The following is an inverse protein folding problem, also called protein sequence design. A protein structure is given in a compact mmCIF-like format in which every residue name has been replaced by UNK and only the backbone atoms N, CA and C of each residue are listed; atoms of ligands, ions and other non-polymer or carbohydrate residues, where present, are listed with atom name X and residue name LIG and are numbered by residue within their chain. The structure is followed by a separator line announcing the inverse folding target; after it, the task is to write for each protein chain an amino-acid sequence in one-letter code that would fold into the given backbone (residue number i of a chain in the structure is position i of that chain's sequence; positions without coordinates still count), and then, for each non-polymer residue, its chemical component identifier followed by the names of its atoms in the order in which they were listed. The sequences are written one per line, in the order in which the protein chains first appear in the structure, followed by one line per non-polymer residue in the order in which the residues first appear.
data_IF_779445221917
#
_entry.id   IF_779445221917
#
_cell.length_a   1.000
_cell.length_b   1.000
_cell.length_c   1.000
_cell.angle_alpha   90.00
_cell.angle_beta   90.00
_cell.angle_gamma   90.00
#
_symmetry.space_group_name_H-M   'P 1'
#
loop_
_entity.id
_entity.type
_entity.pdbx_description
1 polymer ?
#
# COMPACT_ATOMS: atom_id res chain seq x y z
N UNK A 1 45.46 33.76 -10.47
CA UNK A 1 44.98 34.76 -9.98
C UNK A 1 43.78 34.25 -8.79
N UNK A 2 44.31 34.79 -7.87
CA UNK A 2 43.41 34.67 -6.88
C UNK A 2 42.21 35.62 -6.75
N UNK A 3 41.13 34.69 -6.31
CA UNK A 3 40.39 35.36 -6.05
C UNK A 3 39.33 34.95 -4.79
N UNK A 4 39.26 35.41 -3.65
CA UNK A 4 38.91 35.71 -2.18
C UNK A 4 37.58 35.25 -1.72
N UNK A 5 37.67 34.22 -0.74
CA UNK A 5 36.62 33.87 -0.04
C UNK A 5 35.85 35.06 0.76
N UNK A 6 34.68 35.43 0.90
CA UNK A 6 33.99 35.75 2.19
C UNK A 6 32.90 36.08 3.20
N UNK A 7 33.42 35.40 4.08
CA UNK A 7 32.73 35.12 5.22
C UNK A 7 31.66 35.85 5.49
N UNK A 8 30.24 35.90 5.43
CA UNK A 8 29.12 36.38 5.98
C UNK A 8 29.10 35.56 7.30
N UNK A 9 28.94 36.11 8.45
CA UNK A 9 28.61 36.12 10.18
C UNK A 9 27.41 36.70 9.86
N UNK A 10 26.31 36.17 10.25
CA UNK A 10 25.07 36.12 10.71
C UNK A 10 24.90 36.45 12.33
N UNK A 11 24.34 37.04 13.35
CA UNK A 11 24.19 37.61 14.26
C UNK A 11 23.10 36.95 14.93
N UNK A 12 23.06 36.19 15.82
CA UNK A 12 21.72 35.54 16.20
C UNK A 12 20.63 37.04 17.74
N UNK A 13 19.80 37.48 17.46
CA UNK A 13 19.35 38.04 18.54
C UNK A 13 18.35 37.37 19.10
N UNK A 14 18.84 37.13 20.42
CA UNK A 14 18.17 36.52 21.62
C UNK A 14 17.04 37.08 21.86
N UNK A 15 15.82 37.25 22.22
CA UNK A 15 14.74 38.21 22.58
C UNK A 15 14.30 37.61 23.87
N UNK A 16 14.35 37.46 24.79
CA UNK A 16 13.71 37.25 25.67
C UNK A 16 12.29 38.46 26.29
N UNK A 17 11.17 37.55 26.62
CA UNK A 17 10.04 37.95 27.16
C UNK A 17 9.76 37.50 28.81
N UNK A 18 9.37 38.27 29.69
CA UNK A 18 8.81 37.90 30.86
C UNK A 18 7.81 37.08 31.46
N UNK A 19 7.62 36.61 32.46
CA UNK A 19 6.67 36.14 32.73
C UNK A 19 6.05 37.31 33.76
N UNK A 20 4.49 37.22 33.62
CA UNK A 20 3.84 37.63 34.86
C UNK A 20 2.45 36.70 35.53
N UNK A 21 3.31 36.79 36.73
CA UNK A 21 2.36 35.84 37.79
C UNK A 21 0.92 36.74 38.04
N UNK A 22 0.22 36.09 38.43
CA UNK A 22 -1.36 37.32 38.68
C UNK A 22 -2.47 35.90 39.84
N UNK A 23 -2.09 36.15 41.21
CA UNK A 23 -2.49 35.27 41.90
C UNK A 23 -3.92 36.14 42.44
N UNK A 24 -4.91 35.65 42.42
CA UNK A 24 -6.20 35.71 42.87
C UNK A 24 -7.07 34.78 44.11
N UNK A 25 -7.05 34.94 45.09
CA UNK A 25 -8.27 34.10 45.94
C UNK A 25 -9.60 34.72 46.52
N UNK A 26 -10.18 33.86 47.40
CA UNK A 26 -11.39 34.06 47.91
C UNK A 26 -12.66 34.18 47.45
N UNK A 27 -13.70 33.74 48.27
CA UNK A 27 -13.83 33.34 49.07
C UNK A 27 -15.59 32.87 49.17
N UNK A 28 -15.74 31.85 50.11
CA UNK A 28 -17.06 31.10 50.58
C UNK A 28 -18.52 31.53 50.51
N UNK A 29 -18.98 31.26 50.80
CA UNK A 29 -20.53 31.72 51.18
C UNK A 29 -21.64 30.08 51.87
N UNK A 30 -21.61 29.96 52.67
CA UNK A 30 -22.61 28.80 53.21
C UNK A 30 -24.05 29.21 53.07
N UNK A 31 -25.00 28.36 53.58
CA UNK A 31 -26.37 27.86 54.43
C UNK A 31 -26.96 27.65 53.61
N UNK A 32 -27.66 26.12 53.99
CA UNK A 32 -28.40 25.92 54.93
C UNK A 32 -29.99 25.78 54.12
N UNK A 33 -30.62 24.77 54.84
CA UNK A 33 -32.09 24.32 55.91
C UNK A 33 -33.27 23.58 55.06
N UNK A 34 -33.45 22.25 54.83
CA UNK A 34 -34.01 21.80 55.50
C UNK A 34 -35.66 21.50 54.92
N UNK A 35 -35.82 20.14 55.20
CA UNK A 35 -37.17 19.45 55.48
C UNK A 35 -38.62 19.62 54.60
N UNK A 36 -38.81 18.75 53.70
CA UNK A 36 -39.81 17.62 54.14
C UNK A 36 -40.32 16.20 53.36
N UNK A 37 -40.53 15.09 53.79
CA UNK A 37 -40.94 14.07 53.10
C UNK A 37 -42.67 14.18 53.63
N UNK A 38 -43.47 13.98 53.15
CA UNK A 38 -44.01 12.46 53.27
C UNK A 38 -44.35 11.64 51.92
N UNK A 39 -45.00 10.07 52.92
CA UNK A 39 -44.61 8.70 52.35
C UNK A 39 -45.91 8.68 51.12
N UNK A 40 -45.63 7.77 50.54
CA UNK A 40 -46.41 6.70 49.63
C UNK A 40 -47.34 6.81 49.40
N UNK A 41 -47.66 6.50 47.85
CA UNK A 41 -48.70 5.07 47.71
C UNK A 41 -48.16 4.42 46.49
N UNK A 42 -48.07 2.77 46.44
CA UNK A 42 -47.99 1.53 45.84
C UNK A 42 -48.71 2.10 44.85
N UNK A 43 -48.76 1.36 43.46
CA UNK A 43 -49.37 0.92 42.33
C UNK A 43 -48.13 -0.11 41.41
N UNK A 44 -48.53 -0.89 41.33
CA UNK A 44 -47.33 -2.17 40.51
C UNK A 44 -48.26 -1.92 39.01
N UNK A 45 -47.53 -1.85 38.27
CA UNK A 45 -47.52 -2.19 36.67
C UNK A 45 -46.45 -2.27 35.69
N UNK A 46 -45.91 -3.65 35.61
CA UNK A 46 -44.99 -4.17 34.88
C UNK A 46 -44.07 -3.16 33.78
N UNK A 47 -43.09 -2.50 34.01
CA UNK A 47 -42.55 -2.23 33.07
C UNK A 47 -41.73 -2.82 32.42
N UNK A 48 -41.33 -3.35 31.51
CA UNK A 48 -40.91 -4.19 30.62
C UNK A 48 -39.10 -3.17 30.46
N UNK A 49 -38.33 -3.79 31.44
CA UNK A 49 -36.98 -3.70 31.45
C UNK A 49 -36.74 -3.23 29.68
N UNK A 50 -36.50 -2.14 29.09
CA UNK A 50 -35.75 -1.97 27.98
C UNK A 50 -34.33 -1.36 28.42
N UNK A 51 -33.69 -2.93 27.84
CA UNK A 51 -32.12 -2.62 27.89
C UNK A 51 -31.55 -0.92 27.35
N UNK A 52 -30.85 -0.42 27.85
CA UNK A 52 -30.25 1.01 27.44
C UNK A 52 -29.83 0.74 26.61
N UNK A 53 -30.35 1.75 25.33
CA UNK A 53 -29.77 1.87 23.96
C UNK A 53 -28.09 2.06 24.48
N UNK A 54 -27.49 1.23 23.80
CA UNK A 54 -25.84 1.28 23.21
C UNK A 54 -25.91 2.43 22.78
N UNK A 55 -24.89 3.41 23.57
CA UNK A 55 -24.70 4.99 23.25
C UNK A 55 -24.14 4.63 21.55
N UNK A 56 -24.54 5.14 20.60
CA UNK A 56 -23.90 4.91 19.45
C UNK A 56 -22.20 5.31 19.46
N UNK A 57 -21.82 4.28 19.51
CA UNK A 57 -19.78 4.47 19.36
C UNK A 57 -19.93 5.61 17.68
N UNK A 58 -18.51 6.65 17.97
CA UNK A 58 -18.62 7.43 17.04
C UNK A 58 -18.61 6.88 15.34
N UNK A 59 -19.08 7.21 14.43
CA UNK A 59 -19.52 6.51 13.63
C UNK A 59 -17.99 6.89 12.49
N UNK A 60 -17.04 6.39 12.95
CA UNK A 60 -15.62 6.96 12.36
C UNK A 60 -14.67 5.43 11.81
N UNK A 61 -14.25 5.54 11.32
CA UNK A 61 -12.87 4.54 10.92
C UNK A 61 -11.41 5.37 10.54
N UNK A 62 -10.39 5.50 11.68
CA UNK A 62 -9.24 5.88 11.03
C UNK A 62 -8.19 4.75 10.20
N UNK A 63 -8.08 5.49 8.96
CA UNK A 63 -7.35 4.44 8.67
C UNK A 63 -5.58 4.85 8.44
N UNK A 64 -4.36 4.29 8.63
CA UNK A 64 -3.25 4.75 8.24
C UNK A 64 -2.83 3.84 7.26
N UNK A 65 -2.17 5.07 5.73
CA UNK A 65 -2.41 4.46 4.49
C UNK A 65 -0.81 5.07 4.00
N UNK A 66 -0.29 4.28 3.31
CA UNK A 66 1.13 4.53 2.82
C UNK A 66 0.69 4.19 0.99
N UNK A 67 -1.00 4.52 0.52
CA UNK A 67 -1.47 4.20 -0.55
C UNK A 67 -1.71 5.62 -1.11
N UNK A 68 -1.54 5.80 -2.46
CA UNK A 68 -1.83 7.65 -2.71
C UNK A 68 -2.63 7.67 -4.51
N UNK A 69 -3.70 6.40 -4.15
CA UNK A 69 -4.34 6.66 -5.60
C UNK A 69 -5.41 7.42 -5.15
N UNK A 70 -5.88 8.08 -6.14
CA UNK A 70 -7.18 9.23 -5.81
C UNK A 70 -8.45 8.25 -6.13
N UNK A 71 -8.30 7.23 -6.59
CA UNK A 71 -9.78 6.00 -6.66
C UNK A 71 -9.81 5.57 -4.91
N UNK A 72 -8.89 6.03 -4.10
CA UNK A 72 -9.46 5.43 -2.54
C UNK A 72 -10.44 6.64 -2.18
N UNK A 73 -9.81 7.82 -2.01
CA UNK A 73 -10.58 8.65 -1.76
C UNK A 73 -12.11 9.03 -1.88
N UNK A 74 -12.71 8.11 -3.42
CA UNK A 74 -13.46 8.09 -3.83
C UNK A 74 -14.54 6.71 -3.40
N UNK A 75 -13.43 5.11 -3.14
CA UNK A 75 -14.05 4.52 -2.34
C UNK A 75 -14.20 4.36 -1.21
N UNK A 76 -13.74 5.37 -0.44
CA UNK A 76 -14.12 5.59 1.26
C UNK A 76 -14.86 6.81 1.15
N UNK A 77 -15.22 7.63 0.28
CA UNK A 77 -16.41 8.64 0.22
C UNK A 77 -17.40 7.75 -0.41
N UNK A 78 -18.04 6.54 -1.26
CA UNK A 78 -18.87 5.82 -1.52
C UNK A 78 -19.22 4.67 -0.44
N UNK A 79 -18.26 4.31 0.54
CA UNK A 79 -18.56 3.73 1.58
C UNK A 79 -18.98 4.97 3.03
N UNK A 80 -18.44 5.89 2.64
CA UNK A 80 -19.05 6.83 3.96
C UNK A 80 -20.83 7.54 3.44
N UNK A 81 -20.87 7.37 2.17
CA UNK A 81 -22.42 7.56 2.08
C UNK A 81 -23.48 6.56 2.41
N UNK A 82 -22.94 5.46 2.03
CA UNK A 82 -23.85 4.32 2.14
C UNK A 82 -24.02 4.13 4.02
N UNK A 83 -23.32 4.28 4.49
CA UNK A 83 -22.71 3.57 5.57
C UNK A 83 -23.02 4.55 7.03
N UNK A 84 -23.26 6.03 6.62
CA UNK A 84 -22.63 7.24 7.47
C UNK A 84 -21.42 7.22 8.02
N UNK A 85 -20.69 5.92 8.00
CA UNK A 85 -19.32 5.84 8.73
C UNK A 85 -18.55 6.95 8.47
N UNK A 86 -17.91 7.76 8.67
CA UNK A 86 -16.55 8.57 8.36
C UNK A 86 -15.21 7.98 8.62
N UNK A 87 -14.25 7.80 6.83
CA UNK A 87 -13.49 7.88 6.89
C UNK A 87 -12.33 8.51 6.78
N UNK A 88 -11.48 8.80 7.93
CA UNK A 88 -10.53 9.66 8.40
C UNK A 88 -8.62 9.24 8.05
N UNK A 89 -8.63 10.17 7.07
CA UNK A 89 -7.23 8.86 6.24
C UNK A 89 -5.85 9.89 7.05
N UNK A 90 -4.91 9.11 7.44
CA UNK A 90 -3.62 9.21 7.93
C UNK A 90 -2.36 9.07 6.74
N UNK A 91 -1.84 9.74 6.06
CA UNK A 91 -1.07 9.71 5.10
C UNK A 91 0.07 9.34 5.79
N UNK A 92 1.54 8.14 5.17
CA UNK A 92 2.57 8.30 5.74
C UNK A 92 3.24 6.91 4.67
N UNK A 93 4.78 7.09 4.87
CA UNK A 93 5.55 6.31 4.44
C UNK A 93 5.06 4.52 5.28
N UNK A 94 5.32 3.47 4.67
CA UNK A 94 4.40 2.15 5.22
C UNK A 94 5.57 2.06 6.57
N UNK A 95 6.70 2.30 6.72
CA UNK A 95 7.48 2.10 7.40
C UNK A 95 7.45 3.23 8.60
N UNK A 96 7.18 3.97 8.27
CA UNK A 96 6.53 4.99 9.53
C UNK A 96 5.36 4.97 10.27
N UNK A 97 4.42 4.55 9.27
CA UNK A 97 3.27 4.14 9.84
C UNK A 97 3.26 2.81 10.69
N UNK A 98 4.00 1.93 10.21
CA UNK A 98 4.60 0.75 11.22
C UNK A 98 5.01 1.05 12.58
N UNK A 99 6.15 1.97 12.71
CA UNK A 99 6.70 2.15 13.73
C UNK A 99 5.95 3.05 14.38
N UNK A 100 4.99 4.25 13.56
CA UNK A 100 3.90 4.95 15.00
C UNK A 100 2.58 4.24 15.61
N UNK A 101 2.55 2.81 14.85
CA UNK A 101 1.58 2.23 15.51
C UNK A 101 2.40 1.34 16.68
N UNK A 102 3.52 0.99 16.62
CA UNK A 102 4.35 0.79 17.73
C UNK A 102 4.51 1.51 19.16
N UNK A 103 5.12 2.43 18.58
CA UNK A 103 5.26 3.50 19.51
C UNK A 103 4.03 3.82 19.85
N UNK A 104 2.93 4.19 19.45
CA UNK A 104 1.46 4.44 19.76
C UNK A 104 1.15 3.82 21.12
N UNK A 105 1.43 1.83 20.20
CA UNK A 105 0.41 1.12 21.43
C UNK A 105 -1.35 1.30 21.30
N UNK A 106 -1.79 0.87 22.69
CA UNK A 106 -2.90 0.98 23.13
C UNK A 106 -3.66 2.39 22.62
N UNK A 107 -2.79 3.63 22.84
CA UNK A 107 -2.91 5.01 22.59
C UNK A 107 -3.13 5.32 21.11
N UNK A 108 -2.67 4.65 19.84
CA UNK A 108 -3.31 4.45 18.75
C UNK A 108 -4.42 4.49 18.31
N UNK A 109 -4.46 5.69 17.55
CA UNK A 109 -6.07 5.59 16.95
C UNK A 109 -6.38 5.25 15.80
N UNK A 110 -5.24 4.63 15.23
CA UNK A 110 -5.68 4.05 14.24
C UNK A 110 -6.58 2.83 14.33
N UNK A 111 -7.67 2.28 13.48
CA UNK A 111 -8.08 1.00 12.81
C UNK A 111 -7.39 0.22 11.89
N UNK A 112 -7.41 0.59 10.68
CA UNK A 112 -6.87 0.12 10.11
C UNK A 112 -5.34 0.51 9.33
N UNK A 113 -4.57 -0.23 8.59
CA UNK A 113 -3.19 -0.07 8.25
C UNK A 113 -3.45 -0.84 6.67
N UNK A 114 -3.17 0.12 5.67
CA UNK A 114 -3.57 -0.41 4.47
C UNK A 114 -1.51 0.13 3.80
N UNK A 115 -1.13 -0.67 2.86
CA UNK A 115 -0.12 -0.68 2.52
C UNK A 115 -0.18 -1.19 0.79
N UNK A 116 0.95 -1.29 0.44
CA UNK A 116 1.23 -1.73 -1.33
C UNK A 116 2.03 -2.66 -1.26
N UNK A 117 2.64 -3.43 -0.21
CA UNK A 117 3.18 -4.80 -0.29
C UNK A 117 2.87 -6.04 1.02
N UNK A 118 3.32 -7.10 0.44
CA UNK A 118 2.89 -8.32 1.07
C UNK A 118 4.14 -8.54 2.48
N UNK A 119 5.41 -7.85 1.80
CA UNK A 119 6.24 -8.10 2.90
C UNK A 119 6.58 -7.18 4.01
N UNK A 120 5.39 -6.23 3.55
CA UNK A 120 5.57 -4.79 4.32
C UNK A 120 4.21 -5.61 5.67
N UNK A 121 3.33 -5.95 4.56
CA UNK A 121 2.26 -6.58 6.01
C UNK A 121 2.71 -7.50 6.70
N UNK A 122 3.35 -8.11 6.27
CA UNK A 122 3.84 -9.31 7.01
C UNK A 122 5.36 -8.38 8.21
N UNK A 123 5.48 -7.28 7.62
CA UNK A 123 5.92 -6.55 9.00
C UNK A 123 5.70 -6.14 9.65
N UNK A 124 4.55 -5.77 9.59
CA UNK A 124 3.68 -5.57 10.60
C UNK A 124 2.85 -6.30 11.27
N UNK A 125 2.78 -7.22 10.90
CA UNK A 125 2.31 -8.61 11.47
C UNK A 125 3.52 -8.75 12.35
N UNK A 126 4.69 -8.95 12.55
CA UNK A 126 6.05 -9.50 12.97
C UNK A 126 5.90 -8.46 14.27
N UNK A 127 5.93 -6.99 14.25
CA UNK A 127 5.44 -6.20 14.99
C UNK A 127 4.91 -6.31 15.97
N UNK A 128 3.80 -7.34 15.93
CA UNK A 128 2.64 -7.61 17.03
C UNK A 128 1.71 -6.42 16.76
N UNK A 129 1.64 -5.40 16.01
CA UNK A 129 0.54 -4.24 15.52
C UNK A 129 -0.57 -4.37 14.61
N UNK A 130 -1.07 -5.95 14.29
CA UNK A 130 -1.71 -6.04 13.89
C UNK A 130 -2.72 -7.16 14.51
N UNK A 131 -3.94 -7.27 14.27
CA UNK A 131 -4.84 -8.51 14.84
C UNK A 131 -5.77 -9.40 13.94
N UNK A 132 -6.04 -10.13 14.08
CA UNK A 132 -7.03 -11.43 12.70
C UNK A 132 -8.30 -10.50 12.91
N UNK A 133 -8.55 -10.51 11.30
CA UNK A 133 -9.91 -10.28 10.63
C UNK A 133 -10.38 -11.04 10.91
N UNK A 134 -11.95 -10.86 11.52
CA UNK A 134 -12.75 -11.99 11.50
C UNK A 134 -14.40 -11.85 10.78
N UNK A 135 -14.11 -12.48 9.35
CA UNK A 135 -15.72 -12.14 8.64
C UNK A 135 -15.41 -13.14 7.61
N UNK A 136 -17.08 -13.37 7.52
CA UNK A 136 -16.93 -14.67 7.00
C UNK A 136 -17.20 -13.60 5.59
N UNK A 137 -17.86 -12.43 5.18
CA UNK A 137 -17.86 -11.99 3.89
C UNK A 137 -16.32 -11.60 3.16
N UNK A 138 -15.55 -11.69 4.21
CA UNK A 138 -14.26 -11.59 3.63
C UNK A 138 -13.54 -12.94 3.19
N UNK A 139 -13.80 -13.40 3.84
CA UNK A 139 -13.56 -15.19 3.93
C UNK A 139 -14.29 -15.63 2.25
N UNK A 140 -15.39 -14.84 1.90
CA UNK A 140 -16.00 -15.71 0.59
C UNK A 140 -15.26 -14.56 -0.64
N UNK A 141 -14.66 -13.14 -0.05
CA UNK A 141 -14.38 -12.50 -0.99
C UNK A 141 -12.97 -12.79 -1.58
N UNK A 142 -12.16 -12.61 -0.70
CA UNK A 142 -10.58 -12.92 -0.74
C UNK A 142 -9.97 -14.43 -0.61
N UNK A 143 -9.63 -15.18 -1.73
CA UNK A 143 -9.05 -16.05 -1.64
C UNK A 143 -7.53 -16.63 -0.73
N UNK A 144 -7.87 -17.57 -0.54
CA UNK A 144 -6.98 -18.12 0.95
C UNK A 144 -5.68 -17.17 0.35
N UNK A 145 -4.88 -17.54 -0.34
CA UNK A 145 -3.51 -17.11 -1.33
C UNK A 145 -3.11 -15.70 -1.00
N UNK A 146 -4.24 -15.25 -1.26
CA UNK A 146 -4.08 -13.28 -0.43
C UNK A 146 -4.47 -12.98 0.51
N UNK A 147 -4.25 -13.95 1.55
CA UNK A 147 -4.56 -13.44 2.97
C UNK A 147 -3.27 -14.14 4.08
N UNK A 148 -3.01 -13.39 4.49
CA UNK A 148 -2.10 -13.98 5.85
C UNK A 148 -2.71 -15.67 6.85
N UNK A 149 -1.81 -16.36 6.58
CA UNK A 149 -1.98 -17.29 7.50
C UNK A 149 -2.95 -17.31 8.85
N UNK A 150 -2.86 -16.44 9.94
CA UNK A 150 -3.58 -15.90 10.89
C UNK A 150 -4.43 -14.94 10.71
N UNK A 151 -5.07 -14.90 9.49
CA UNK A 151 -6.10 -13.89 9.47
C UNK A 151 -4.75 -12.30 9.91
N UNK A 152 -4.20 -11.97 10.16
CA UNK A 152 -4.02 -10.46 10.30
C UNK A 152 -3.81 -9.28 9.68
N UNK A 153 -3.31 -9.65 8.30
CA UNK A 153 -3.99 -8.82 7.09
C UNK A 153 -4.75 -9.66 5.85
N UNK A 154 -4.63 -9.06 4.38
CA UNK A 154 -5.65 -9.32 3.90
C UNK A 154 -5.54 -8.76 2.66
N UNK A 155 -5.03 -9.60 1.27
CA UNK A 155 -4.97 -8.49 0.42
C UNK A 155 -6.25 -7.52 0.15
N UNK A 156 -5.90 -6.75 -0.75
CA UNK A 156 -7.44 -5.52 -1.38
C UNK A 156 -7.71 -5.39 -2.80
N UNK A 157 -6.21 -5.91 -3.32
CA UNK A 157 -6.01 -5.82 -4.76
C UNK A 157 -4.99 -5.98 -5.18
N UNK A 158 -4.51 -6.71 -6.59
CA UNK A 158 -3.02 -7.16 -6.77
C UNK A 158 -2.58 -6.72 -8.06
N UNK A 159 -1.07 -6.70 -8.39
CA UNK A 159 -0.40 -6.14 -9.46
C UNK A 159 0.72 -7.12 -10.18
N UNK A 160 0.79 -7.29 -11.21
CA UNK A 160 2.11 -8.24 -11.83
C UNK A 160 3.16 -7.32 -12.48
N UNK A 161 4.25 -7.41 -11.78
CA UNK A 161 5.47 -7.01 -11.79
C UNK A 161 5.45 -7.36 -13.68
N UNK A 162 5.37 -6.39 -14.97
CA UNK A 162 6.09 -7.45 -16.08
C UNK A 162 7.12 -6.74 -16.98
N UNK A 163 7.48 -7.27 -17.83
CA UNK A 163 8.20 -6.85 -18.88
C UNK A 163 7.33 -6.06 -19.96
N UNK A 164 7.38 -4.62 -19.85
CA UNK A 164 7.13 -3.93 -20.88
C UNK A 164 8.02 -3.72 -22.37
N UNK A 165 7.28 -3.30 -23.68
CA UNK A 165 8.63 -3.64 -24.57
C UNK A 165 7.98 -1.86 -25.69
N UNK A 166 9.19 -1.73 -26.45
CA UNK A 166 8.93 -1.12 -27.38
C UNK A 166 7.96 -1.71 -28.38
N UNK A 167 7.38 -1.60 -28.88
CA UNK A 167 5.89 -2.18 -29.76
C UNK A 167 7.21 -2.16 -30.96
N UNK A 168 7.46 -1.06 -31.67
CA UNK A 168 8.33 -0.43 -33.13
C UNK A 168 9.77 -1.27 -33.20
N UNK A 169 10.21 -2.19 -31.76
CA UNK A 169 11.72 -2.63 -31.93
C UNK A 169 11.70 -3.64 -31.17
N UNK A 170 10.65 -4.55 -30.30
CA UNK A 170 10.54 -5.71 -29.59
C UNK A 170 9.22 -6.25 -30.12
N UNK A 171 9.70 -7.66 -30.25
CA UNK A 171 8.47 -8.66 -30.68
C UNK A 171 8.31 -9.34 -29.58
N UNK A 172 7.04 -10.10 -29.32
CA UNK A 172 6.57 -10.59 -28.16
C UNK A 172 7.47 -11.88 -28.04
N UNK A 173 7.97 -12.63 -29.64
CA UNK A 173 8.62 -13.72 -29.47
C UNK A 173 10.06 -13.75 -29.37
N UNK A 174 10.58 -12.87 -28.84
CA UNK A 174 11.71 -12.35 -28.33
C UNK A 174 12.15 -12.23 -26.85
N UNK A 175 10.51 -12.41 -26.18
CA UNK A 175 11.07 -11.99 -24.57
C UNK A 175 10.64 -13.55 -23.73
N UNK A 176 10.60 -13.66 -22.75
CA UNK A 176 10.35 -15.01 -22.16
C UNK A 176 10.34 -15.32 -20.91
N UNK A 177 11.34 -14.86 -20.17
CA UNK A 177 11.56 -15.01 -18.84
C UNK A 177 12.37 -13.31 -17.97
N UNK A 178 11.90 -13.24 -16.49
CA UNK A 178 13.09 -12.15 -15.91
C UNK A 178 14.33 -12.43 -16.24
N UNK A 179 14.65 -14.13 -16.42
CA UNK A 179 16.04 -14.45 -16.30
C UNK A 179 16.83 -14.07 -17.75
N UNK A 180 15.80 -14.24 -18.42
CA UNK A 180 16.55 -13.94 -20.04
C UNK A 180 16.51 -12.26 -20.20
N UNK A 181 16.34 -11.36 -18.97
CA UNK A 181 16.56 -10.59 -19.37
C UNK A 181 18.14 -10.27 -18.82
N UNK A 182 18.74 -11.04 -18.52
CA UNK A 182 20.28 -11.46 -17.98
C UNK A 182 21.18 -11.63 -19.07
N UNK A 183 20.74 -11.93 -20.32
CA UNK A 183 21.36 -12.42 -21.48
C UNK A 183 21.72 -11.33 -22.28
N UNK A 184 23.25 -11.20 -22.74
CA UNK A 184 23.84 -10.51 -23.85
C UNK A 184 22.95 -10.32 -25.06
N UNK A 185 21.85 -10.86 -25.43
CA UNK A 185 21.43 -10.22 -26.43
C UNK A 185 20.28 -8.68 -25.93
N UNK A 186 20.14 -8.53 -24.22
CA UNK A 186 19.86 -7.25 -24.06
C UNK A 186 20.44 -6.37 -23.30
N UNK A 187 21.99 -6.47 -23.77
CA UNK A 187 23.02 -5.52 -22.94
C UNK A 187 22.67 -3.97 -23.91
N UNK A 188 22.73 -2.87 -22.57
CA UNK A 188 22.47 -1.53 -23.26
C UNK A 188 20.99 -1.32 -23.42
N UNK A 189 19.75 -1.95 -23.01
CA UNK A 189 18.28 -1.91 -23.36
C UNK A 189 17.17 -2.06 -22.56
N UNK A 190 17.71 -2.59 -21.28
CA UNK A 190 16.35 -3.01 -20.37
C UNK A 190 17.22 -1.77 -19.22
N UNK A 191 15.70 -1.29 -18.97
CA UNK A 191 15.31 -0.03 -17.69
C UNK A 191 14.74 -0.49 -16.89
N UNK A 192 15.12 0.06 -15.88
CA UNK A 192 14.67 -0.44 -14.47
C UNK A 192 14.53 0.96 -13.38
N UNK A 193 13.72 0.77 -12.33
CA UNK A 193 14.19 1.78 -11.36
C UNK A 193 15.13 1.46 -10.20
N UNK A 194 15.96 2.60 -9.37
CA UNK A 194 17.00 2.36 -8.37
C UNK A 194 16.08 1.21 -7.20
N UNK A 195 17.25 0.70 -6.90
CA UNK A 195 17.52 -0.62 -6.05
C UNK A 195 16.64 -0.25 -4.75
N UNK A 196 16.61 1.19 -4.08
CA UNK A 196 16.10 2.07 -3.02
C UNK A 196 14.07 1.57 -3.53
N UNK A 197 14.13 1.55 -4.30
CA UNK A 197 12.57 1.05 -4.74
C UNK A 197 11.55 -0.25 -4.43
N UNK A 198 10.89 -0.37 -3.24
CA UNK A 198 10.27 -1.48 -3.04
C UNK A 198 10.19 -2.51 -3.91
N UNK A 199 9.67 -2.15 -5.13
CA UNK A 199 8.56 -3.70 -5.79
C UNK A 199 10.31 -4.22 -6.86
N UNK A 200 11.49 -3.59 -7.13
CA UNK A 200 12.75 -3.90 -7.23
C UNK A 200 13.35 -4.85 -6.30
N UNK A 201 12.96 -4.52 -4.63
CA UNK A 201 13.20 -5.44 -3.95
C UNK A 201 12.38 -6.47 -3.66
N UNK A 202 11.12 -6.26 -3.59
CA UNK A 202 10.17 -7.45 -3.50
C UNK A 202 10.35 -8.40 -4.67
N UNK A 203 10.59 -8.13 -6.09
CA UNK A 203 11.09 -8.34 -7.09
C UNK A 203 11.95 -9.59 -6.81
N UNK A 204 13.30 -9.38 -6.33
CA UNK A 204 14.87 -9.76 -6.28
C UNK A 204 14.12 -10.97 -5.04
N UNK A 205 13.64 -10.47 -3.70
CA UNK A 205 13.16 -11.23 -2.50
C UNK A 205 12.43 -12.15 -3.07
N UNK A 206 11.25 -12.72 -4.09
CA UNK A 206 10.56 -13.15 -4.36
C UNK A 206 12.05 -14.78 -5.63
N UNK A 207 12.58 -13.66 -6.36
CA UNK A 207 14.04 -14.60 -6.68
C UNK A 207 14.59 -15.59 -5.78
N UNK A 208 14.88 -15.33 -4.89
CA UNK A 208 15.98 -15.75 -3.65
C UNK A 208 15.16 -16.39 -3.14
N UNK A 209 14.11 -16.46 -2.43
CA UNK A 209 12.64 -17.58 -2.31
C UNK A 209 12.75 -18.72 -3.21
N UNK A 210 12.28 -18.04 -4.71
CA UNK A 210 12.03 -19.52 -5.51
C UNK A 210 13.48 -20.34 -6.48
N UNK A 211 14.48 -19.46 -6.03
CA UNK A 211 15.65 -19.89 -6.91
C UNK A 211 17.03 -20.26 -6.00
N UNK A 212 17.05 -19.51 -4.84
CA UNK A 212 17.86 -19.36 -4.34
C UNK A 212 18.62 -18.40 -4.17
N UNK A 213 19.50 -17.88 -2.91
CA UNK A 213 20.06 -16.44 -2.93
C UNK A 213 21.92 -16.11 -4.24
N UNK A 214 22.25 -17.65 -4.56
CA UNK A 214 23.33 -17.26 -5.46
C UNK A 214 22.66 -17.41 -7.03
N UNK A 215 21.92 -17.92 -7.41
CA UNK A 215 20.84 -17.71 -8.65
C UNK A 215 20.39 -16.19 -8.72
N UNK A 216 19.60 -15.89 -7.99
CA UNK A 216 18.82 -14.40 -7.48
C UNK A 216 20.48 -13.30 -8.16
N UNK A 217 21.78 -13.76 -7.62
CA UNK A 217 22.62 -13.00 -7.37
C UNK A 217 23.25 -13.07 -8.53
N UNK A 218 23.45 -14.02 -9.31
CA UNK A 218 23.61 -13.87 -10.97
C UNK A 218 22.94 -13.34 -12.02
N UNK A 219 21.61 -13.39 -11.53
CA UNK A 219 20.82 -12.58 -12.73
C UNK A 219 20.63 -11.33 -12.39
N UNK A 220 20.54 -11.36 -11.22
CA UNK A 220 20.64 -9.27 -11.09
C UNK A 220 22.08 -8.79 -11.12
N UNK A 221 23.35 -9.18 -11.18
CA UNK A 221 24.49 -9.11 -11.70
C UNK A 221 24.09 -8.97 -13.29
N UNK A 222 23.54 -10.06 -14.11
CA UNK A 222 23.53 -9.97 -15.49
C UNK A 222 22.68 -8.93 -15.98
N UNK A 223 21.49 -8.83 -14.92
CA UNK A 223 20.11 -7.47 -15.47
C UNK A 223 21.43 -6.21 -15.32
N UNK A 224 22.12 -6.09 -14.43
CA UNK A 224 22.97 -4.74 -14.25
C UNK A 224 23.61 -4.53 -15.67
N UNK A 225 24.35 -5.13 -16.18
CA UNK A 225 25.52 -5.36 -16.84
C UNK A 225 24.42 -5.47 -18.49
N UNK A 226 23.04 -5.15 -18.48
CA UNK A 226 22.22 -5.00 -19.35
C UNK A 226 21.76 -4.02 -19.16
N UNK A 227 21.84 -2.91 -18.50
CA UNK A 227 21.12 -1.83 -18.17
C UNK A 227 21.45 -0.77 -18.94
N UNK A 228 20.57 0.25 -19.86
CA UNK A 228 20.63 1.30 -20.98
C UNK A 228 21.05 2.64 -20.21
N UNK A 229 21.27 2.41 -19.03
CA UNK A 229 21.06 3.59 -18.45
C UNK A 229 21.10 3.33 -16.97
N UNK A 230 21.89 4.11 -16.31
CA UNK A 230 21.41 4.46 -14.65
C UNK A 230 20.60 4.58 -14.08
N UNK A 231 19.60 3.36 -13.17
CA UNK A 231 18.55 3.20 -13.13
C UNK A 231 17.85 4.96 -12.25
N UNK A 232 16.61 4.99 -12.47
CA UNK A 232 16.30 6.64 -11.41
C UNK A 232 14.76 6.68 -12.41
N UNK A 233 14.02 7.19 -11.54
CA UNK A 233 12.66 7.67 -12.09
C UNK A 233 11.86 6.29 -11.44
N UNK A 234 10.38 7.03 -11.88
CA UNK A 234 9.40 5.89 -11.29
C UNK A 234 8.76 4.76 -12.49
N UNK A 235 8.36 4.23 -12.39
CA UNK A 235 7.14 2.90 -13.88
C UNK A 235 7.35 3.65 -15.23
N UNK A 236 6.44 4.91 -14.86
CA UNK A 236 6.42 5.93 -16.17
C UNK A 236 7.48 6.46 -16.59
N UNK A 237 8.29 6.74 -15.74
CA UNK A 237 9.81 7.21 -16.82
C UNK A 237 10.29 6.33 -17.46
N UNK A 238 10.30 5.11 -17.05
CA UNK A 238 10.81 3.79 -17.94
C UNK A 238 10.28 3.67 -19.15
N UNK A 239 8.82 4.08 -18.99
CA UNK A 239 7.89 3.67 -20.37
C UNK A 239 8.73 5.07 -21.00
N UNK A 240 8.38 6.01 -20.67
CA UNK A 240 8.48 7.39 -21.12
C UNK A 240 10.29 7.49 -21.93
N UNK A 241 11.28 6.47 -21.22
CA UNK A 241 12.40 6.18 -21.52
C UNK A 241 12.33 4.85 -22.88
N UNK A 242 11.74 4.33 -22.82
CA UNK A 242 11.41 3.27 -23.97
C UNK A 242 10.85 4.29 -25.00
N UNK A 243 10.02 5.14 -24.83
CA UNK A 243 9.41 6.13 -26.04
C UNK A 243 10.69 6.88 -26.61
N UNK A 244 11.47 7.36 -25.95
CA UNK A 244 12.48 8.23 -26.00
C UNK A 244 13.60 7.53 -26.54
N UNK A 245 13.86 6.30 -26.97
CA UNK A 245 14.57 4.86 -27.40
C UNK A 245 15.72 4.95 -26.89
N UNK A 246 16.00 5.37 -25.43
CA UNK A 246 17.02 5.04 -23.99
C UNK A 246 17.00 3.57 -23.96
N UNK A 247 16.21 3.09 -24.32
CA UNK A 247 15.95 1.75 -23.89
C UNK A 247 14.94 0.71 -24.50
N UNK A 248 15.02 -0.41 -24.40
CA UNK A 248 13.73 -0.98 -25.61
C UNK A 248 12.59 -1.81 -24.92
N UNK A 249 13.49 -2.73 -23.31
CA UNK A 249 12.09 -3.43 -22.75
C UNK A 249 12.56 -2.36 -21.06
N UNK A 250 11.72 -2.69 -20.39
CA UNK A 250 11.34 -2.08 -19.18
C UNK A 250 10.86 -3.09 -17.59
N UNK A 251 11.13 -3.24 -16.59
CA UNK A 251 10.23 -3.85 -15.53
C UNK A 251 9.36 -2.72 -14.97
N UNK A 252 8.78 -3.29 -15.50
CA UNK A 252 6.79 -2.37 -14.25
C UNK A 252 5.87 -2.80 -13.59
N UNK A 253 5.05 -2.64 -13.31
CA UNK A 253 3.73 -2.74 -12.32
C UNK A 253 2.57 -2.63 -13.22
N UNK A 254 1.28 -3.78 -13.66
CA UNK A 254 0.61 -3.59 -14.84
C UNK A 254 -0.09 -2.17 -14.74
N UNK A 255 -0.48 -1.72 -13.65
CA UNK A 255 -1.41 -0.74 -13.57
C UNK A 255 -0.85 0.42 -13.85
N UNK A 256 0.55 0.91 -13.83
CA UNK A 256 0.70 1.91 -14.47
C UNK A 256 0.55 2.31 -15.87
N UNK A 257 0.42 1.26 -16.60
CA UNK A 257 0.27 1.16 -17.87
C UNK A 257 -1.42 1.34 -17.98
N UNK A 258 -2.47 0.40 -17.34
CA UNK A 258 -3.58 1.19 -17.61
C UNK A 258 -3.50 2.74 -17.07
N UNK A 259 -3.19 3.36 -15.84
CA UNK A 259 -3.23 4.38 -15.68
C UNK A 259 -2.92 5.70 -16.91
N UNK A 260 -1.90 5.00 -17.52
CA UNK A 260 -1.36 5.42 -18.91
C UNK A 260 -2.12 5.56 -19.89
N UNK A 261 -2.69 4.98 -19.95
CA UNK A 261 -3.96 4.44 -21.72
C UNK A 261 -4.77 5.61 -20.60
N UNK A 262 -5.32 5.68 -19.69
CA UNK A 262 -6.44 7.08 -19.08
C UNK A 262 -5.49 7.98 -18.78
N UNK A 263 -4.84 8.17 -18.93
CA UNK A 263 -4.12 9.39 -18.32
C UNK A 263 -4.80 11.01 -19.05
N UNK A 264 -4.98 11.97 -18.52
CA UNK A 264 -5.30 13.57 -18.81
C UNK A 264 -4.13 13.81 -19.97
N UNK A 265 -3.22 13.15 -19.93
CA UNK A 265 -1.66 14.31 -20.22
C UNK A 265 -1.65 12.99 -21.99
N UNK A 266 -1.89 13.36 -22.70
CA UNK A 266 -1.93 13.10 -24.15
C UNK A 266 -0.41 12.57 -24.53
N UNK A 267 0.97 13.29 -23.70
CA UNK A 267 2.03 12.29 -24.04
C UNK A 267 2.08 11.26 -23.37
N UNK A 268 1.47 11.07 -21.97
CA UNK A 268 1.23 10.00 -21.25
C UNK A 268 0.79 9.05 -22.13
N UNK A 269 -0.42 9.20 -22.73
CA UNK A 269 -1.30 8.35 -23.40
C UNK A 269 -0.60 7.90 -25.01
N UNK A 270 -0.12 8.41 -25.36
CA UNK A 270 0.81 8.25 -26.76
C UNK A 270 2.23 7.37 -26.58
N UNK A 271 2.75 7.22 -24.96
CA UNK A 271 4.07 6.64 -24.85
C UNK A 271 2.96 5.07 -24.25
N UNK A 272 2.14 5.46 -23.81
CA UNK A 272 1.28 3.80 -23.11
C UNK A 272 1.22 2.90 -24.80
N UNK A 273 0.76 4.26 -25.46
CA UNK A 273 0.38 2.68 -27.30
C UNK A 273 1.26 2.17 -27.52
N UNK A 274 2.62 2.79 -27.76
CA UNK A 274 3.72 2.88 -28.15
C UNK A 274 4.43 1.40 -27.26
N UNK A 275 3.88 1.11 -26.28
CA UNK A 275 4.32 0.04 -25.42
C UNK A 275 3.95 -1.39 -25.77
N UNK A 276 3.93 -2.89 -25.55
CA UNK A 276 3.62 -3.64 -25.19
C UNK A 276 3.93 -4.00 -23.81
N UNK A 277 2.89 -5.22 -23.24
CA UNK A 277 2.90 -5.55 -22.00
C UNK A 277 2.70 -7.00 -22.16
N UNK A 278 4.40 -7.35 -21.27
CA UNK A 278 4.36 -9.29 -21.61
C UNK A 278 4.41 -9.85 -20.08
N UNK A 279 3.48 -10.69 -20.06
CA UNK A 279 3.51 -11.22 -18.45
C UNK A 279 5.19 -12.38 -19.06
N UNK A 280 5.90 -12.14 -18.20
CA UNK A 280 7.37 -13.23 -17.94
C UNK A 280 6.78 -14.59 -17.50
N UNK A 281 7.83 -15.36 -17.47
CA UNK A 281 7.66 -17.27 -16.94
C UNK A 281 6.44 -17.50 -16.86
N UNK A 282 5.85 -17.79 -18.27
CA UNK A 282 4.56 -18.66 -18.19
C UNK A 282 4.61 -19.95 -18.32
N UNK A 283 6.09 -20.08 -18.64
CA UNK A 283 6.17 -21.72 -19.04
C UNK A 283 7.24 -22.19 -18.17
N UNK A 284 7.41 -21.16 -16.79
CA UNK A 284 8.40 -21.76 -15.68
C UNK A 284 7.66 -21.20 -14.65
N UNK A 285 8.25 -20.49 -13.58
CA UNK A 285 7.70 -20.18 -12.40
C UNK A 285 6.21 -19.14 -11.75
N UNK A 286 6.07 -18.43 -13.50
CA UNK A 286 4.98 -17.61 -13.22
C UNK A 286 5.42 -15.74 -13.07
N UNK A 287 4.64 -14.99 -13.43
CA UNK A 287 4.99 -13.63 -13.46
C UNK A 287 4.90 -13.31 -11.97
N UNK A 288 5.66 -12.72 -11.49
CA UNK A 288 5.91 -11.81 -9.90
C UNK A 288 4.69 -10.95 -9.63
N UNK A 289 3.53 -11.75 -8.85
CA UNK A 289 2.31 -10.68 -8.46
C UNK A 289 2.79 -10.26 -6.83
N UNK A 290 2.33 -8.97 -6.15
CA UNK A 290 2.31 -8.23 -4.90
C UNK A 290 0.57 -7.88 -4.71
N UNK A 291 0.75 -7.50 -3.20
CA UNK A 291 -0.46 -7.00 -3.14
C UNK A 291 -0.46 -5.72 -2.63
N UNK A 292 -1.72 -4.56 -2.62
CA UNK A 292 -1.93 -4.39 -1.89
C UNK A 292 -3.01 -4.44 -0.87
N UNK A 293 -2.71 -4.22 0.23
CA UNK A 293 -3.52 -5.29 1.34
C UNK A 293 -3.94 -4.15 2.52
N UNK A 294 -4.41 -4.50 3.48
CA UNK A 294 -5.24 -4.23 4.33
C UNK A 294 -5.08 -5.04 6.13
N UNK A 295 -4.45 -4.49 6.74
CA UNK A 295 -4.36 -5.36 8.56
C UNK A 295 -5.41 -4.52 9.19
N UNK A 296 -5.69 -5.25 9.84
CA UNK A 296 -6.49 -5.01 11.23
C UNK A 296 -6.18 -4.12 12.46
N UNK A 297 -5.58 -3.12 12.89
CA UNK A 297 -4.72 -2.34 13.98
C UNK A 297 -5.02 -3.01 15.37
N UNK A 298 -3.86 -4.09 16.14
CA UNK A 298 -3.74 -4.67 17.23
C UNK A 298 -5.11 -3.44 18.04
N UNK A 299 -4.87 -2.54 18.24
CA UNK A 299 -5.76 -1.99 19.33
C UNK A 299 -6.89 -1.03 19.07
N UNK A 300 -7.48 -0.92 17.41
CA UNK A 300 -8.63 -0.67 16.93
C UNK A 300 -9.52 0.03 17.64
N UNK A 301 -9.96 0.45 18.11
CA UNK A 301 -10.71 1.37 18.95
C UNK A 301 -12.65 1.17 18.29
N UNK A 302 -12.63 1.47 16.78
CA UNK A 302 -13.74 1.22 16.17
C UNK A 302 -13.54 0.09 15.08
N UNK A 303 -13.58 -1.30 16.07
CA UNK A 303 -13.17 -2.28 15.23
C UNK A 303 -14.17 -2.73 14.43
N UNK A 304 -16.09 -2.56 14.80
CA UNK A 304 -16.55 -2.64 13.90
C UNK A 304 -17.01 -1.91 12.69
N UNK A 305 -16.84 -1.03 12.42
CA UNK A 305 -16.85 -0.19 11.45
C UNK A 305 -15.44 -0.52 10.63
N UNK A 306 -14.08 -0.52 10.62
CA UNK A 306 -12.85 -1.39 10.50
C UNK A 306 -13.27 -2.69 9.53
N UNK A 307 -14.41 -3.68 10.21
CA UNK A 307 -14.70 -4.68 9.22
C UNK A 307 -15.89 -4.24 8.29
N UNK A 308 -17.07 -3.52 9.00
CA UNK A 308 -17.65 -3.35 7.82
C UNK A 308 -16.95 -2.67 6.30
N UNK A 309 -15.79 -1.78 6.61
CA UNK A 309 -15.02 -1.24 5.46
C UNK A 309 -14.09 -1.76 5.12
N UNK A 310 -13.63 -3.20 5.68
CA UNK A 310 -13.09 -4.13 4.73
C UNK A 310 -13.96 -4.67 4.34
N UNK A 311 -15.32 -5.20 4.51
CA UNK A 311 -16.29 -6.17 3.74
C UNK A 311 -16.60 -5.21 2.65
N UNK A 312 -16.96 -4.04 2.62
CA UNK A 312 -17.18 -3.17 1.52
C UNK A 312 -16.21 -2.96 0.50
N UNK A 313 -14.89 -3.15 0.89
CA UNK A 313 -13.81 -2.79 -0.06
C UNK A 313 -13.47 -4.20 -0.62
N UNK A 314 -13.73 -4.87 0.46
CA UNK A 314 -13.39 -6.53 -0.69
C UNK A 314 -15.13 -7.10 -0.97
N UNK A 315 -15.86 -6.62 -1.40
CA UNK A 315 -17.42 -6.53 -1.94
C UNK A 315 -17.20 -6.10 -3.14
N UNK A 316 -18.29 -6.83 -3.91
CA UNK A 316 -18.46 -6.63 -5.24
C UNK A 316 -18.10 -5.09 -5.79
N UNK A 317 -18.89 -4.29 -5.42
CA UNK A 317 -19.34 -3.08 -5.70
C UNK A 317 -17.95 -2.26 -5.36
N UNK A 318 -17.14 -2.32 -3.81
CA UNK A 318 -15.83 -1.52 -3.49
C UNK A 318 -14.57 -2.50 -4.58
N UNK A 319 -14.96 -3.35 -4.90
CA UNK A 319 -13.75 -3.96 -5.87
C UNK A 319 -13.71 -3.50 -6.97
N UNK A 320 -15.22 -3.37 -7.58
CA UNK A 320 -15.19 -2.54 -8.80
C UNK A 320 -14.70 -1.02 -9.18
N UNK A 321 -15.28 -0.25 -7.82
CA UNK A 321 -14.69 1.11 -7.39
C UNK A 321 -13.03 1.25 -7.94
N UNK A 322 -12.55 0.21 -7.04
CA UNK A 322 -11.20 -0.03 -6.69
C UNK A 322 -10.30 -0.17 -8.01
N UNK A 323 -10.81 -1.34 -8.72
CA UNK A 323 -10.01 -1.81 -9.98
C UNK A 323 -10.28 -1.21 -11.17
N UNK A 324 -11.38 -0.58 -11.25
CA UNK A 324 -11.60 0.95 -12.50
C UNK A 324 -10.56 1.68 -12.34
N UNK A 325 -10.93 2.08 -11.14
CA UNK A 325 -9.98 3.78 -10.66
C UNK A 325 -8.69 2.75 -10.69
N UNK A 326 -7.80 2.55 -10.05
CA UNK A 326 -6.33 2.36 -9.88
C UNK A 326 -6.14 1.08 -11.21
N UNK A 327 -6.58 0.57 -11.81
CA UNK A 327 -5.64 -0.54 -12.38
C UNK A 327 -5.28 -1.72 -12.10
N UNK A 328 -5.84 -2.13 -11.28
CA UNK A 328 -4.81 -3.27 -9.93
C UNK A 328 -6.11 -4.29 -10.42
N UNK A 329 -5.50 -5.59 -10.50
CA UNK A 329 -6.13 -6.67 -10.28
C UNK A 329 -7.25 -6.34 -9.01
N UNK A 330 -8.25 -7.54 -8.98
CA UNK A 330 -9.24 -7.57 -8.08
C UNK A 330 -9.49 -8.44 -7.44
N UNK A 331 -9.32 -8.88 -6.04
CA UNK A 331 -9.05 -10.26 -5.27
C UNK A 331 -10.36 -10.95 -5.31
N UNK A 332 -11.16 -9.87 -5.38
CA UNK A 332 -13.38 -10.10 -5.75
C UNK A 332 -13.43 -10.65 -7.53
N UNK A 333 -13.90 -12.19 -7.49
CA UNK A 333 -13.78 -12.45 -8.83
C UNK A 333 -14.86 -11.96 -9.10
N UNK A 334 -16.11 -11.37 -8.50
CA UNK A 334 -17.46 -11.28 -9.00
C UNK A 334 -17.10 -9.67 -9.12
N UNK A 335 -15.85 -9.15 -9.08
CA UNK A 335 -16.16 -7.96 -9.63
C UNK A 335 -15.79 -7.28 -10.90
N UNK A 336 -16.52 -6.63 -11.29
CA UNK A 336 -16.20 -5.64 -13.09
C UNK A 336 -15.48 -5.09 -13.40
N UNK A 337 -14.36 -5.71 -13.83
CA UNK A 337 -12.81 -5.57 -14.28
C UNK A 337 -12.48 -4.24 -15.65
N UNK A 338 -12.17 -3.07 -15.83
CA UNK A 338 -11.58 -2.33 -16.83
C UNK A 338 -11.48 -3.73 -17.96
N UNK A 339 -11.90 -2.95 -19.09
CA UNK A 339 -11.50 -3.83 -20.30
C UNK A 339 -10.17 -4.62 -20.55
N UNK A 340 -9.23 -3.35 -20.28
CA UNK A 340 -7.68 -3.37 -20.35
C UNK A 340 -7.12 -4.61 -20.01
N UNK A 341 -7.72 -4.99 -18.57
CA UNK A 341 -7.42 -5.75 -17.62
C UNK A 341 -8.16 -7.32 -18.28
N UNK A 342 -9.17 -7.42 -18.46
CA UNK A 342 -9.87 -8.21 -19.49
C UNK A 342 -9.13 -8.93 -20.77
N UNK A 343 -8.81 -7.85 -20.98
CA UNK A 343 -7.72 -8.30 -22.28
C UNK A 343 -6.85 -8.70 -21.94
N UNK A 344 -6.09 -8.04 -21.08
CA UNK A 344 -4.58 -8.85 -20.58
C UNK A 344 -4.69 -10.61 -20.17
N UNK A 345 -5.80 -11.12 -20.11
CA UNK A 345 -6.55 -12.45 -19.92
C UNK A 345 -5.74 -13.24 -18.44
N UNK A 346 -5.90 -14.36 -18.64
CA UNK A 346 -5.38 -14.99 -17.40
C UNK A 346 -3.85 -15.15 -17.50
N UNK A 347 -2.87 -14.88 -16.39
CA UNK A 347 -1.60 -15.59 -16.35
C UNK A 347 -0.78 -16.13 -15.42
N UNK A 348 0.05 -17.52 -15.68
CA UNK A 348 0.52 -17.77 -14.30
C UNK A 348 1.04 -16.91 -13.37
N UNK A 349 0.97 -16.69 -11.96
CA UNK A 349 1.74 -16.42 -11.23
C UNK A 349 2.65 -17.03 -10.45
N UNK A 350 3.51 -16.56 -9.49
CA UNK A 350 4.18 -16.98 -8.86
C UNK A 350 3.47 -17.99 -7.75
N UNK A 351 3.88 -18.55 -7.27
CA UNK A 351 3.55 -19.90 -5.86
C UNK A 351 4.43 -19.13 -5.13
N UNK A 352 4.55 -18.50 -3.61
CA UNK A 352 4.46 -17.54 -2.99
C UNK A 352 3.87 -16.96 -1.97
N UNK A 353 4.16 -17.41 -0.82
CA UNK A 353 3.65 -17.22 0.16
C UNK A 353 4.11 -15.41 0.22
N UNK A 354 3.26 -14.69 0.32
CA UNK A 354 4.15 -13.03 0.44
C UNK A 354 4.88 -12.61 1.77
N UNK A 355 4.59 -13.62 3.20
CA UNK A 355 5.38 -13.29 4.35
C UNK A 355 7.05 -13.69 3.53
N UNK A 356 7.04 -14.36 2.61
CA UNK A 356 8.59 -14.30 2.21
C UNK A 356 9.11 -13.29 1.48
N UNK A 357 8.48 -12.23 0.86
CA UNK A 357 8.93 -11.03 0.59
C UNK A 357 9.57 -10.03 1.59
N UNK A 358 8.63 -9.68 2.90
CA UNK A 358 9.55 -9.45 4.13
C UNK A 358 10.58 -9.64 4.46
N UNK A 359 10.34 -11.26 4.60
CA UNK A 359 11.48 -12.38 5.37
C UNK A 359 12.89 -12.20 4.32
N UNK A 360 12.98 -11.81 3.30
CA UNK A 360 13.94 -12.02 2.25
C UNK A 360 14.63 -10.42 1.94
N UNK A 361 13.38 -9.44 2.48
CA UNK A 361 13.96 -8.27 2.08
C UNK A 361 15.10 -7.73 2.36
N UNK A 362 15.86 -7.92 3.43
CA UNK A 362 17.12 -7.61 3.63
C UNK A 362 18.17 -8.05 3.01
N UNK A 363 17.93 -9.61 2.95
CA UNK A 363 19.29 -9.81 1.45
C UNK A 363 18.86 -9.15 0.21
N UNK A 364 17.76 -9.05 0.12
CA UNK A 364 17.43 -8.75 -1.34
C UNK A 364 18.00 -7.27 -1.25
N UNK A 365 18.21 -6.52 -0.42
CA UNK A 365 18.39 -5.22 -0.65
C UNK A 365 20.13 -5.31 -0.25
N UNK A 366 20.76 -5.78 0.19
CA UNK A 366 22.02 -6.51 0.39
C UNK A 366 22.88 -6.58 -0.97
N UNK A 367 21.83 -7.64 -1.53
CA UNK A 367 22.12 -8.37 -2.85
C UNK A 367 22.22 -7.25 -3.98
N UNK A 368 21.48 -6.45 -3.94
CA UNK A 368 20.90 -5.33 -4.98
C UNK A 368 21.97 -4.38 -4.68
N UNK A 369 22.48 -3.81 -3.88
CA UNK A 369 23.73 -3.24 -3.24
C UNK A 369 25.22 -3.34 -3.60
N UNK A 370 25.60 -5.12 -3.65
CA UNK A 370 26.87 -5.96 -4.24
C UNK A 370 26.47 -5.73 -5.40
N UNK A 371 25.57 -6.10 -6.11
CA UNK A 371 26.02 -6.46 -7.90
C UNK A 371 25.58 -4.78 -8.32
N UNK A 372 25.41 -4.47 -7.37
CA UNK A 372 25.70 -2.50 -8.07
C UNK A 372 24.67 -1.93 -8.96
N UNK A 373 22.97 -2.17 -8.39
CA UNK A 373 22.27 -1.86 -9.01
C UNK A 373 21.66 -0.88 -8.33
N UNK A 374 21.77 0.10 -8.54
CA UNK A 374 21.79 1.32 -7.89
C UNK A 374 21.22 3.08 -8.50
#
# INVERSE_FOLDING_TARGET
MRKKYMLGLMLFTMMTLPFMAGCGANQAGTNNTSTAQPQAETNSAGAKATEPAKKDGEQVVNVFTARHYDVDSKLFGEFTKQTGIKVNEVKGTAEELVERLKREGESSEADLFITVDGGVLNYAKQNGVLQPIQSAEVDKHVPQELRDKDNEWIGMATRARVIVYAKDRVKPEQLSTYEDLANDKWKGKVLVRSSSNLYNQSLVASFIELNGEQEAEAWAKGLVNNFARKPEGGDRDQAKAIAAKAGDVAIMNTYYVGQMLHSKDAEEVKVAENIGVFFPNQNTTGTHLNISGIGLAKHAKHKENAIKLIEFITGKEGQTLLTQGSFEFPVNKEADKPALLTEWGEFKTQQLDFAKLGEHNKKAVELLNKVGWK
#
